data_IF_423580269581
#
_entry.id   IF_423580269581
#
_cell.length_a   1.000
_cell.length_b   1.000
_cell.length_c   1.000
_cell.angle_alpha   90.00
_cell.angle_beta   90.00
_cell.angle_gamma   90.00
#
_symmetry.space_group_name_H-M   'P 1'
#
loop_
_entity.id
_entity.type
_entity.pdbx_description
1 polymer ?
#
# COMPACT_ATOMS: atom_id res chain seq x y z
N UNK A 1 12.12 14.25 -8.28
CA UNK A 1 11.35 14.29 -8.82
C UNK A 1 11.61 12.74 -9.43
N UNK A 2 10.77 11.73 -9.10
CA UNK A 2 10.30 10.48 -9.75
C UNK A 2 11.09 10.10 -11.31
N UNK A 3 10.20 11.22 -11.94
CA UNK A 3 9.65 11.03 -13.45
C UNK A 3 8.48 10.52 -13.56
N UNK A 4 7.50 10.13 -12.51
CA UNK A 4 6.19 9.53 -12.64
C UNK A 4 5.51 10.64 -13.67
N UNK A 5 4.41 10.34 -14.17
CA UNK A 5 3.73 11.50 -14.88
C UNK A 5 2.07 10.57 -15.46
N UNK A 6 0.89 11.33 -15.28
CA UNK A 6 -0.15 11.18 -15.47
C UNK A 6 -0.81 12.29 -16.98
N UNK A 7 -1.08 11.40 -17.47
CA UNK A 7 -1.61 12.24 -18.85
C UNK A 7 -3.18 12.05 -18.90
N UNK A 8 -4.42 12.71 -19.26
CA UNK A 8 -5.78 12.51 -18.97
C UNK A 8 -5.98 13.47 -20.50
N UNK A 9 -6.89 12.50 -21.02
CA UNK A 9 -7.60 13.13 -22.42
C UNK A 9 -9.32 13.34 -21.64
N UNK A 10 -9.66 14.22 -21.81
CA UNK A 10 -11.24 14.49 -21.41
C UNK A 10 -11.99 13.71 -22.26
N UNK A 11 -11.32 14.03 -23.59
CA UNK A 11 -12.65 14.03 -24.56
C UNK A 11 -12.66 12.65 -25.21
N UNK A 12 -11.75 11.32 -24.93
CA UNK A 12 -11.84 9.77 -25.08
C UNK A 12 -12.10 9.15 -23.66
N UNK A 13 -12.36 10.06 -22.18
CA UNK A 13 -12.39 9.67 -21.18
C UNK A 13 -11.27 8.86 -20.56
N UNK A 14 -10.20 8.67 -21.58
CA UNK A 14 -8.88 8.23 -21.41
C UNK A 14 -7.91 8.60 -20.18
N UNK A 15 -7.17 8.09 -19.22
CA UNK A 15 -5.53 8.73 -18.88
C UNK A 15 -4.72 7.39 -18.85
N UNK A 16 -3.83 7.79 -18.36
CA UNK A 16 -2.65 6.99 -18.70
C UNK A 16 -1.76 7.55 -17.40
N UNK A 17 -1.50 6.84 -16.59
CA UNK A 17 -0.60 7.03 -15.45
C UNK A 17 1.16 6.15 -15.90
N UNK A 18 2.20 7.12 -15.70
CA UNK A 18 3.38 6.54 -16.37
C UNK A 18 4.62 6.84 -14.91
N UNK A 19 4.31 5.81 -14.32
CA UNK A 19 5.01 5.31 -13.47
C UNK A 19 6.77 4.61 -13.38
N UNK A 20 7.51 5.98 -13.26
CA UNK A 20 9.15 5.69 -13.23
C UNK A 20 9.89 6.40 -11.62
N UNK A 21 10.81 5.43 -11.97
CA UNK A 21 12.15 5.97 -10.62
C UNK A 21 13.54 6.15 -11.01
N UNK A 22 13.86 7.35 -11.82
CA UNK A 22 14.61 7.85 -12.11
C UNK A 22 15.64 8.26 -11.49
N UNK A 23 15.05 8.11 -9.54
CA UNK A 23 16.27 8.48 -8.71
C UNK A 23 16.99 7.13 -8.57
N UNK A 24 16.40 5.72 -8.71
CA UNK A 24 17.29 4.45 -8.18
C UNK A 24 18.18 4.07 -9.72
N UNK A 25 19.70 3.52 -9.53
CA UNK A 25 19.86 3.88 -8.36
C UNK A 25 20.50 5.00 -7.94
N UNK A 26 20.97 5.97 -8.81
CA UNK A 26 22.03 7.17 -8.61
C UNK A 26 21.46 8.42 -9.25
N UNK A 27 20.09 8.69 -9.21
CA UNK A 27 19.17 9.69 -9.77
C UNK A 27 19.62 10.33 -11.21
N UNK A 28 20.11 9.69 -11.96
CA UNK A 28 20.71 9.95 -13.58
C UNK A 28 19.74 9.40 -14.42
N UNK A 29 19.70 10.14 -15.32
CA UNK A 29 18.70 9.76 -16.57
C UNK A 29 17.88 10.94 -16.74
N UNK A 30 17.13 10.69 -18.23
CA UNK A 30 16.16 11.89 -18.61
C UNK A 30 15.14 10.50 -18.87
N UNK A 31 13.87 10.09 -18.47
CA UNK A 31 12.43 9.60 -18.38
C UNK A 31 11.35 10.57 -19.46
N UNK A 32 12.07 11.67 -19.36
CA UNK A 32 10.59 12.79 -20.66
C UNK A 32 10.89 12.06 -21.73
N UNK A 33 11.41 11.46 -22.77
CA UNK A 33 11.14 10.77 -23.94
C UNK A 33 10.19 9.68 -23.73
N UNK A 34 10.65 8.40 -22.49
CA UNK A 34 9.86 7.91 -22.38
C UNK A 34 8.27 8.15 -22.54
N UNK A 35 8.13 9.11 -21.23
CA UNK A 35 6.98 9.32 -21.09
C UNK A 35 5.66 9.46 -22.25
N UNK A 36 6.84 10.51 -23.26
CA UNK A 36 5.85 10.75 -24.63
C UNK A 36 6.13 9.86 -25.49
N UNK A 37 6.87 8.82 -25.22
CA UNK A 37 6.13 7.37 -26.11
C UNK A 37 5.43 6.74 -25.43
N UNK A 38 5.18 6.49 -24.35
CA UNK A 38 3.91 5.89 -23.93
C UNK A 38 2.55 6.70 -23.73
N UNK A 39 2.56 7.74 -23.44
CA UNK A 39 1.40 8.50 -23.47
C UNK A 39 0.84 8.57 -25.39
N UNK A 40 1.75 8.60 -26.02
CA UNK A 40 1.60 8.48 -27.63
C UNK A 40 0.90 7.28 -27.99
N UNK A 41 1.20 6.05 -27.16
CA UNK A 41 1.06 4.82 -27.64
C UNK A 41 -0.63 4.83 -27.30
N UNK A 42 -0.89 4.74 -25.78
CA UNK A 42 -2.05 5.01 -24.75
C UNK A 42 -3.09 5.60 -26.08
N UNK A 43 -2.91 7.11 -26.59
CA UNK A 43 -3.62 8.46 -27.15
C UNK A 43 -3.73 7.44 -28.39
N UNK A 44 -3.39 6.69 -29.33
CA UNK A 44 -3.28 6.08 -30.58
C UNK A 44 -4.25 4.82 -30.47
N UNK A 45 -4.44 4.16 -29.42
CA UNK A 45 -5.00 2.97 -29.10
C UNK A 45 -6.43 2.92 -29.17
N UNK A 46 -6.78 4.70 -28.61
CA UNK A 46 -7.98 4.60 -28.92
C UNK A 46 -9.20 4.80 -29.95
N UNK A 47 -9.89 3.85 -29.57
CA UNK A 47 -10.89 3.45 -31.34
C UNK A 47 -12.08 4.38 -31.43
N UNK A 48 -12.44 4.95 -30.32
CA UNK A 48 -13.57 5.75 -30.48
C UNK A 48 -13.85 7.13 -30.17
N UNK A 49 -12.77 7.84 -30.72
CA UNK A 49 -13.16 9.18 -30.39
C UNK A 49 -12.61 9.68 -32.24
N UNK A 50 -13.48 10.57 -32.56
CA UNK A 50 -13.16 10.60 -34.61
C UNK A 50 -11.78 10.89 -34.69
N UNK A 51 -11.71 11.03 -35.69
CA UNK A 51 -10.26 11.18 -35.82
C UNK A 51 -9.63 12.09 -36.18
N UNK A 52 -10.57 13.15 -36.64
CA UNK A 52 -10.45 14.65 -36.88
C UNK A 52 -10.13 15.56 -35.53
N UNK A 53 -10.78 15.52 -34.25
CA UNK A 53 -10.44 14.83 -32.78
C UNK A 53 -8.59 14.92 -32.73
N UNK A 54 -7.80 14.40 -33.73
CA UNK A 54 -6.69 14.03 -33.43
C UNK A 54 -5.89 14.18 -34.34
N UNK A 55 -6.22 15.08 -35.46
CA UNK A 55 -5.25 15.72 -36.32
C UNK A 55 -5.01 17.16 -35.63
N UNK A 56 -5.97 17.71 -35.13
CA UNK A 56 -5.28 19.04 -34.46
C UNK A 56 -4.16 18.97 -32.88
N UNK A 57 -4.01 17.65 -32.76
CA UNK A 57 -2.75 17.06 -31.98
C UNK A 57 -1.55 16.54 -32.60
N UNK A 58 -1.96 16.43 -34.18
CA UNK A 58 -0.90 15.73 -34.61
C UNK A 58 0.54 16.71 -35.19
N UNK A 59 -0.44 18.26 -35.20
CA UNK A 59 0.12 18.76 -35.59
C UNK A 59 1.29 19.52 -34.92
N UNK A 60 1.06 19.18 -33.08
CA UNK A 60 2.29 19.54 -32.04
C UNK A 60 3.15 18.62 -31.66
N UNK A 61 2.93 17.10 -32.52
CA UNK A 61 3.62 16.20 -32.22
C UNK A 61 3.99 14.82 -33.34
N UNK A 62 4.79 15.83 -33.90
CA UNK A 62 5.12 14.89 -35.15
C UNK A 62 6.12 13.62 -34.43
N UNK A 63 5.69 12.53 -34.10
CA UNK A 63 6.37 11.26 -33.05
C UNK A 63 7.05 10.63 -34.34
N UNK A 64 8.15 10.12 -34.57
CA UNK A 64 9.00 8.91 -35.26
C UNK A 64 8.33 7.66 -35.06
N UNK A 65 7.79 7.16 -34.27
CA UNK A 65 6.88 6.45 -33.59
C UNK A 65 5.80 5.97 -34.33
N UNK A 66 5.39 6.45 -35.15
CA UNK A 66 4.02 6.07 -35.86
C UNK A 66 3.69 4.97 -36.48
N UNK A 67 5.08 4.35 -37.11
CA UNK A 67 5.17 3.54 -37.90
C UNK A 67 4.93 1.84 -37.12
N UNK A 68 5.04 2.21 -35.72
CA UNK A 68 5.06 0.99 -34.62
C UNK A 68 3.59 0.72 -34.41
N UNK A 69 2.88 2.09 -34.54
CA UNK A 69 1.59 1.49 -33.88
C UNK A 69 0.46 0.68 -34.11
N UNK A 70 0.62 0.08 -35.29
CA UNK A 70 -0.35 -0.93 -35.80
C UNK A 70 0.07 -2.35 -34.81
N UNK A 71 1.38 -2.21 -34.63
CA UNK A 71 2.01 -3.81 -34.30
C UNK A 71 1.72 -3.47 -32.77
N UNK A 72 1.68 -2.71 -31.97
CA UNK A 72 1.25 -2.48 -30.56
C UNK A 72 -0.28 -2.89 -30.59
N UNK A 73 -1.24 -1.97 -31.33
CA UNK A 73 -2.51 -2.05 -31.44
C UNK A 73 -2.92 -3.32 -31.40
N UNK A 74 -2.40 -4.90 -32.46
CA UNK A 74 -2.27 -6.11 -31.95
C UNK A 74 -1.84 -6.15 -30.72
N UNK A 75 -1.14 -6.01 -29.84
CA UNK A 75 -0.67 -6.59 -28.58
C UNK A 75 -1.47 -6.14 -27.85
N UNK A 76 -2.15 -5.03 -27.80
CA UNK A 76 -3.12 -4.41 -26.55
C UNK A 76 -4.58 -5.49 -26.56
N UNK A 77 -4.71 -5.66 -27.88
CA UNK A 77 -5.99 -6.18 -28.36
C UNK A 77 -5.50 -7.74 -27.92
N UNK A 78 -4.83 -8.25 -27.65
CA UNK A 78 -4.52 -9.94 -27.61
C UNK A 78 -4.67 -9.54 -26.00
N UNK A 79 -4.12 -8.96 -25.40
CA UNK A 79 -3.71 -8.42 -23.96
C UNK A 79 -5.31 -7.87 -23.12
N UNK A 80 -5.79 -7.39 -23.83
CA UNK A 80 -7.46 -7.24 -23.47
C UNK A 80 -8.02 -8.20 -23.78
N UNK A 81 -8.34 -9.28 -24.75
CA UNK A 81 -9.14 -10.67 -24.71
C UNK A 81 -8.50 -11.70 -23.73
N UNK A 82 -7.23 -11.15 -23.33
CA UNK A 82 -6.77 -12.47 -22.58
C UNK A 82 -7.16 -11.68 -20.92
N UNK A 83 -7.75 -10.42 -20.62
CA UNK A 83 -8.05 -9.88 -19.60
C UNK A 83 -9.31 -10.09 -19.56
N UNK A 84 -10.31 -10.09 -20.45
CA UNK A 84 -11.48 -10.30 -20.80
C UNK A 84 -11.81 -11.90 -20.38
N UNK A 85 -11.17 -12.71 -20.68
CA UNK A 85 -11.39 -14.20 -20.45
C UNK A 85 -10.96 -14.31 -18.73
N UNK A 86 -9.63 -13.87 -18.02
CA UNK A 86 -10.00 -13.83 -16.82
C UNK A 86 -10.75 -13.09 -16.13
N UNK A 87 -11.11 -11.93 -16.40
CA UNK A 87 -12.78 -11.11 -15.66
C UNK A 87 -13.97 -12.56 -15.65
N UNK A 88 -13.95 -12.92 -16.74
CA UNK A 88 -15.16 -14.18 -17.29
C UNK A 88 -14.96 -14.93 -15.85
N UNK A 89 -13.79 -15.28 -15.72
CA UNK A 89 -13.25 -16.75 -14.64
C UNK A 89 -13.73 -15.43 -12.77
N UNK A 90 -13.68 -14.82 -12.95
CA UNK A 90 -14.02 -13.72 -11.52
C UNK A 90 -15.67 -13.65 -11.27
N UNK A 91 -16.21 -14.09 -12.79
CA UNK A 91 -18.08 -13.57 -12.09
C UNK A 91 -18.33 -15.01 -11.59
N UNK A 92 -17.34 -15.61 -10.81
CA UNK A 92 -17.83 -16.84 -9.89
C UNK A 92 -18.04 -16.92 -8.71
N UNK A 93 -17.60 -15.32 -8.50
CA UNK A 93 -17.51 -15.04 -6.89
C UNK A 93 -19.23 -14.57 -6.71
N UNK A 94 -19.06 -14.88 -5.19
CA UNK A 94 -20.81 -14.23 -4.83
C UNK A 94 -20.82 -13.33 -4.99
N UNK A 95 -22.31 -12.46 -5.40
CA UNK A 95 -22.62 -10.78 -5.44
C UNK A 95 -22.05 -10.60 -4.31
N UNK A 96 -21.67 -9.43 -3.90
CA UNK A 96 -21.40 -8.53 -2.27
C UNK A 96 -23.02 -8.29 -2.65
N UNK A 97 -23.20 -8.45 -0.94
CA UNK A 97 -24.61 -8.04 -0.05
C UNK A 97 -23.96 -6.38 -0.51
N UNK A 98 -25.58 -5.55 -0.92
CA UNK A 98 -25.53 -4.14 -0.70
C UNK A 98 -25.63 -3.29 0.62
N UNK A 99 -25.27 -3.81 2.02
CA UNK A 99 -25.14 -3.31 2.92
C UNK A 99 -24.03 -3.99 4.11
N UNK A 100 -22.69 -4.59 3.57
CA UNK A 100 -21.55 -4.84 4.17
C UNK A 100 -20.92 -3.82 4.50
N UNK A 101 -20.52 -3.74 5.70
CA UNK A 101 -19.67 -2.64 6.56
C UNK A 101 -18.65 -3.43 6.96
N UNK A 102 -17.54 -3.67 6.61
CA UNK A 102 -16.19 -4.16 7.03
C UNK A 102 -15.63 -3.30 8.44
N UNK A 103 -15.39 -4.38 9.12
CA UNK A 103 -15.03 -4.50 10.33
C UNK A 103 -13.16 -4.57 10.06
N UNK A 104 -12.31 -3.34 10.14
CA UNK A 104 -11.23 -3.63 10.01
C UNK A 104 -10.31 -4.49 11.33
N UNK A 105 -9.29 -4.70 11.58
CA UNK A 105 -8.76 -5.60 12.76
C UNK A 105 -8.84 -4.47 13.61
N UNK A 106 -8.50 -3.51 13.91
CA UNK A 106 -8.87 -2.30 15.01
C UNK A 106 -10.35 -2.67 15.57
N UNK A 107 -11.34 -2.77 14.87
CA UNK A 107 -13.08 -2.65 15.42
C UNK A 107 -13.24 -4.07 16.18
N UNK A 108 -12.55 -4.82 15.21
CA UNK A 108 -12.30 -6.52 15.83
C UNK A 108 -11.89 -6.43 17.46
N UNK A 109 -10.93 -5.94 17.63
CA UNK A 109 -9.93 -6.22 18.39
C UNK A 109 -11.07 -4.95 19.87
N UNK A 110 -11.44 -4.00 18.99
CA UNK A 110 -12.32 -2.68 20.28
C UNK A 110 -13.42 -4.08 20.68
N UNK A 111 -13.81 -4.17 19.44
CA UNK A 111 -15.28 -4.86 20.20
C UNK A 111 -15.23 -6.50 21.21
N UNK A 112 -14.29 -7.00 20.90
CA UNK A 112 -13.81 -8.13 21.35
C UNK A 112 -13.29 -7.85 22.67
N UNK A 113 -13.19 -6.49 23.49
CA UNK A 113 -12.45 -6.32 24.60
C UNK A 113 -11.52 -6.15 24.37
N UNK A 114 -10.41 -6.01 23.59
CA UNK A 114 -8.74 -5.92 23.81
C UNK A 114 -8.11 -7.07 24.08
N UNK A 115 -8.93 -8.48 24.29
CA UNK A 115 -8.60 -9.64 24.91
C UNK A 115 -7.07 -10.25 24.24
N UNK A 116 -6.90 -10.40 22.92
CA UNK A 116 -5.64 -10.45 22.44
C UNK A 116 -4.00 -9.36 23.21
N UNK A 117 -4.42 -8.36 24.07
CA UNK A 117 -3.80 -7.66 24.00
C UNK A 117 -3.72 -7.14 25.56
N UNK A 118 -4.78 -7.89 26.57
CA UNK A 118 -4.90 -8.02 27.87
C UNK A 118 -3.74 -7.82 28.74
N UNK A 119 -3.30 -6.49 29.26
CA UNK A 119 -2.14 -7.02 30.48
C UNK A 119 -0.83 -6.54 29.76
N UNK A 120 -1.05 -6.49 28.47
CA UNK A 120 0.25 -6.20 27.77
C UNK A 120 0.54 -4.54 27.45
N UNK A 121 2.32 -4.22 27.82
CA UNK A 121 2.80 -3.08 27.41
C UNK A 121 2.98 -3.03 25.57
N UNK A 122 2.28 -2.31 24.91
CA UNK A 122 2.31 -1.93 23.97
C UNK A 122 3.07 -1.09 22.94
N UNK A 123 3.96 -1.03 21.88
CA UNK A 123 3.89 -0.16 21.03
C UNK A 123 3.27 -0.73 20.12
N UNK A 124 3.12 0.97 19.26
CA UNK A 124 1.38 1.09 18.29
C UNK A 124 3.16 1.47 16.89
N UNK A 125 2.68 0.66 15.75
CA UNK A 125 3.50 1.28 15.02
C UNK A 125 2.25 1.23 13.64
N UNK A 126 2.14 3.06 13.64
CA UNK A 126 1.03 3.27 12.61
C UNK A 126 0.93 5.09 12.45
N UNK A 127 0.44 4.95 11.49
CA UNK A 127 -0.06 7.03 10.95
C UNK A 127 -1.19 7.32 10.63
N UNK A 128 -1.55 8.41 10.30
CA UNK A 128 -3.23 9.27 10.18
C UNK A 128 -4.34 7.85 9.60
N UNK A 129 -3.52 7.38 8.62
CA UNK A 129 -4.72 6.10 8.20
C UNK A 129 -5.19 4.87 9.18
N UNK A 130 -4.58 4.57 10.40
CA UNK A 130 -4.94 3.65 11.92
C UNK A 130 -6.05 4.76 12.12
N UNK A 131 -7.62 4.09 11.66
CA UNK A 131 -8.51 4.69 12.21
C UNK A 131 -9.63 3.19 12.81
N UNK A 132 -10.43 3.20 13.43
CA UNK A 132 -11.73 1.96 13.68
C UNK A 132 -12.85 3.02 12.39
N UNK A 133 -13.29 2.16 12.04
CA UNK A 133 -14.77 2.75 11.64
C UNK A 133 -15.39 3.95 12.21
N UNK A 134 -15.56 4.32 13.62
CA UNK A 134 -15.89 5.34 14.12
C UNK A 134 -14.88 6.81 13.45
N UNK A 135 -13.77 6.82 12.75
CA UNK A 135 -13.07 7.71 12.56
C UNK A 135 -11.74 7.97 13.74
N UNK A 136 -11.83 7.02 14.92
CA UNK A 136 -11.20 7.61 15.85
C UNK A 136 -9.85 6.62 15.79
N UNK A 137 -9.06 7.55 15.97
CA UNK A 137 -7.26 7.05 15.43
C UNK A 137 -7.11 5.82 16.55
N UNK A 138 -6.53 4.73 16.28
CA UNK A 138 -5.90 3.58 16.74
C UNK A 138 -4.91 3.94 18.23
N UNK A 139 -4.09 5.07 17.95
CA UNK A 139 -3.52 5.44 19.35
C UNK A 139 -4.85 5.80 19.90
N UNK A 140 -5.72 6.83 19.73
CA UNK A 140 -6.45 6.86 21.15
C UNK A 140 -7.30 5.88 21.28
N UNK A 141 -7.94 4.50 20.26
CA UNK A 141 -8.16 3.63 20.69
C UNK A 141 -7.88 2.64 21.63
N UNK A 142 -6.20 2.25 21.51
CA UNK A 142 -5.94 1.60 22.58
C UNK A 142 -5.27 2.41 23.57
N UNK A 143 -5.10 4.07 23.85
CA UNK A 143 -4.52 4.03 24.66
C UNK A 143 -5.93 4.58 25.82
N UNK A 144 -6.61 4.60 25.43
CA UNK A 144 -8.41 4.65 26.33
C UNK A 144 -9.10 3.30 26.74
N UNK A 145 -8.01 2.37 26.34
CA UNK A 145 -7.81 1.18 27.04
C UNK A 145 -7.42 1.11 27.93
N UNK A 146 -9.07 0.45 29.01
CA UNK A 146 -7.82 0.11 30.62
C UNK A 146 -7.49 -1.13 30.77
N UNK A 147 -7.71 -2.04 29.79
CA UNK A 147 -6.36 -3.66 30.78
C UNK A 147 -5.72 -3.47 29.15
N UNK A 148 -5.36 -2.60 28.16
CA UNK A 148 -3.60 -2.20 27.23
C UNK A 148 -3.20 -1.10 27.42
N UNK A 149 -1.88 -1.34 28.21
CA UNK A 149 -0.92 -0.39 27.88
C UNK A 149 -0.14 0.31 27.15
N UNK A 150 -1.04 1.12 26.39
CA UNK A 150 0.45 1.73 25.00
C UNK A 150 1.51 2.69 25.48
N UNK A 151 2.26 2.54 25.12
CA UNK A 151 3.59 2.98 25.89
C UNK A 151 4.62 3.72 24.65
N UNK A 152 4.51 3.59 23.28
CA UNK A 152 5.19 4.55 22.50
C UNK A 152 4.12 3.95 21.08
N UNK A 153 4.72 4.90 20.46
CA UNK A 153 4.52 5.29 18.89
C UNK A 153 5.79 5.15 17.65
N UNK A 154 5.65 4.03 16.41
CA UNK A 154 6.37 4.33 15.89
C UNK A 154 6.04 4.69 15.04
N UNK A 155 6.71 5.72 14.59
CA UNK A 155 6.27 6.57 13.12
C UNK A 155 6.94 5.95 12.02
N UNK A 156 6.13 5.31 10.57
CA UNK A 156 6.88 5.33 9.93
C UNK A 156 7.26 6.96 8.86
N UNK A 157 7.41 6.50 7.70
CA UNK A 157 7.27 7.36 6.63
C UNK A 157 6.60 8.52 6.55
N UNK A 158 6.82 10.20 6.65
CA UNK A 158 5.71 10.52 6.61
C UNK A 158 5.04 11.06 7.87
N UNK A 159 5.55 10.84 9.28
CA UNK A 159 4.70 10.56 10.59
C UNK A 159 3.77 10.06 10.99
N UNK A 160 3.26 9.92 12.14
CA UNK A 160 2.01 9.38 12.74
C UNK A 160 0.99 10.15 12.45
N UNK A 161 1.44 11.50 11.74
CA UNK A 161 -0.45 12.52 11.53
C UNK A 161 -0.12 12.82 10.19
N UNK A 162 0.82 11.90 9.34
CA UNK A 162 0.87 12.12 7.64
C UNK A 162 0.99 13.89 7.14
N UNK A 163 1.59 14.08 7.76
CA UNK A 163 1.42 16.04 7.29
C UNK A 163 3.00 16.66 6.96
N UNK A 164 3.92 15.46 7.02
CA UNK A 164 5.30 15.60 6.58
C UNK A 164 6.14 15.33 5.60
N UNK A 165 6.14 15.85 4.61
CA UNK A 165 6.72 15.70 3.03
C UNK A 165 8.09 15.12 2.85
N UNK A 166 9.10 14.67 4.39
CA UNK A 166 9.91 13.97 4.28
C UNK A 166 10.11 12.70 5.30
N UNK A 167 11.83 12.38 5.16
CA UNK A 167 12.25 11.29 5.47
C UNK A 167 12.64 11.25 6.84
N UNK A 168 13.01 12.39 6.94
CA UNK A 168 13.90 13.08 8.16
C UNK A 168 12.64 13.57 9.09
N UNK A 169 12.61 12.39 9.99
CA UNK A 169 11.55 12.63 11.23
C UNK A 169 12.26 12.37 12.47
N UNK A 170 12.33 13.19 12.97
CA UNK A 170 13.05 13.17 14.89
C UNK A 170 11.88 12.54 15.71
N UNK A 171 12.57 11.64 16.45
CA UNK A 171 11.96 11.47 17.68
C UNK A 171 10.82 12.53 18.91
N UNK A 172 10.21 12.38 19.03
CA UNK A 172 8.95 13.64 19.49
C UNK A 172 8.30 12.81 20.65
N UNK A 173 7.66 13.77 20.90
CA UNK A 173 6.53 12.92 22.01
C UNK A 173 4.58 13.81 21.01
N UNK A 174 4.20 12.19 21.19
CA UNK A 174 2.57 12.98 20.62
C UNK A 174 1.48 14.09 22.16
N UNK A 175 0.89 15.28 20.94
CA UNK A 175 0.83 15.55 22.29
C UNK A 175 -0.64 15.76 22.91
N UNK A 176 -1.04 14.78 22.05
CA UNK A 176 -2.29 14.25 23.05
C UNK A 176 -2.09 13.20 24.14
N UNK A 177 -1.44 12.54 23.91
CA UNK A 177 -0.86 11.36 25.23
C UNK A 177 0.22 11.49 25.53
N UNK A 178 1.15 12.29 24.98
CA UNK A 178 2.09 12.36 25.85
C UNK A 178 3.46 11.37 25.74
N UNK A 179 2.71 10.08 25.01
CA UNK A 179 3.73 9.28 24.81
C UNK A 179 5.06 9.48 23.55
N UNK A 180 5.85 8.78 23.81
CA UNK A 180 7.08 9.10 23.09
C UNK A 180 6.67 8.67 21.08
N UNK A 181 7.59 9.40 20.20
CA UNK A 181 7.42 8.64 18.79
C UNK A 181 8.49 8.77 18.63
N UNK A 182 8.54 7.31 18.20
CA UNK A 182 9.85 7.36 18.18
C UNK A 182 9.69 7.12 16.12
N UNK A 183 10.87 8.03 15.05
CA UNK A 183 10.96 7.54 13.83
C UNK A 183 11.75 6.08 13.42
N UNK A 184 11.15 5.32 12.77
CA UNK A 184 11.32 4.16 12.11
C UNK A 184 12.25 4.50 10.83
N UNK A 185 12.41 5.92 10.52
CA UNK A 185 12.90 6.38 9.41
C UNK A 185 14.39 6.82 9.58
N UNK A 186 14.00 7.84 11.19
CA UNK A 186 15.31 7.92 11.17
C UNK A 186 16.96 7.44 11.18
N UNK A 187 18.16 7.96 10.50
CA UNK A 187 19.24 7.31 10.78
C UNK A 187 19.47 6.70 9.18
N UNK A 188 17.85 6.60 8.31
CA UNK A 188 18.14 5.90 7.04
C UNK A 188 18.00 4.03 7.22
N UNK A 189 17.95 3.89 8.80
CA UNK A 189 18.16 2.35 9.57
C UNK A 189 15.88 1.68 8.97
N UNK A 190 14.96 2.42 8.57
CA UNK A 190 13.76 2.40 8.61
C UNK A 190 13.45 0.42 9.09
N UNK A 191 13.91 0.33 10.64
CA UNK A 191 13.22 -0.31 11.38
C UNK A 191 13.19 0.47 12.91
N UNK A 192 12.31 0.16 13.69
CA UNK A 192 13.01 0.16 15.21
C UNK A 192 14.06 -0.28 15.99
N UNK A 193 14.67 0.18 16.83
CA UNK A 193 15.48 -0.07 17.52
C UNK A 193 15.89 -1.04 18.80
N UNK A 194 16.76 -2.10 18.88
CA UNK A 194 16.36 -2.61 19.87
C UNK A 194 16.08 -1.99 21.23
N UNK A 195 16.75 -0.89 21.62
CA UNK A 195 16.10 -0.05 22.77
C UNK A 195 14.75 0.43 22.72
N UNK A 196 14.44 0.56 21.80
CA UNK A 196 12.88 1.36 21.87
C UNK A 196 11.98 -0.09 22.01
N UNK A 197 12.59 -1.47 21.90
CA UNK A 197 11.36 -2.84 21.74
C UNK A 197 11.62 -3.56 23.20
N UNK A 198 12.77 -2.82 24.12
CA UNK A 198 13.35 -3.81 25.30
C UNK A 198 12.06 -3.37 26.38
N UNK A 199 11.02 -2.56 26.50
CA UNK A 199 10.09 -3.12 27.52
C UNK A 199 8.68 -3.00 26.66
N UNK A 200 8.75 -3.47 25.92
CA UNK A 200 7.43 -3.80 24.90
C UNK A 200 7.21 -5.22 25.30
N UNK A 201 5.71 -5.89 25.73
CA UNK A 201 5.44 -7.18 25.89
C UNK A 201 4.69 -7.55 24.01
N UNK A 202 4.63 -6.58 23.58
CA UNK A 202 4.38 -7.00 21.73
C UNK A 202 4.54 -5.28 21.38
N UNK A 203 4.68 -5.72 19.77
CA UNK A 203 4.16 -4.75 19.09
C UNK A 203 2.78 -4.87 18.16
N UNK A 204 2.48 -4.17 17.75
CA UNK A 204 0.89 -3.65 16.82
C UNK A 204 1.49 -2.90 16.02
N UNK A 205 0.95 -3.48 14.67
CA UNK A 205 0.65 -2.74 13.67
C UNK A 205 -0.28 -2.40 13.07
N UNK A 206 -0.94 -1.27 12.38
CA UNK A 206 -1.77 -0.83 11.81
C UNK A 206 -1.68 0.49 10.80
N UNK A 207 -1.23 0.35 9.51
CA UNK A 207 -1.30 0.78 8.67
C UNK A 207 -2.05 0.46 6.92
N UNK A 208 -3.31 1.41 6.73
CA UNK A 208 -3.60 1.10 5.85
C UNK A 208 -2.68 1.38 4.29
N UNK A 209 -2.60 -0.09 3.81
CA UNK A 209 -1.55 -0.25 1.94
C UNK A 209 -2.33 0.22 1.12
N UNK A 210 -1.82 0.36 0.05
CA UNK A 210 -2.69 0.60 -1.04
C UNK A 210 -2.62 -0.12 -2.02
N UNK A 211 -2.46 -1.48 -2.05
CA UNK A 211 -2.40 -2.88 -2.44
C UNK A 211 -1.19 -3.22 -3.34
N UNK A 212 -0.05 -1.92 -3.63
CA UNK A 212 1.03 -1.97 -4.75
C UNK A 212 2.14 -2.00 -3.76
N UNK A 213 3.19 -3.24 -4.68
CA UNK A 213 4.77 -3.12 -4.10
C UNK A 213 5.17 -2.54 -3.40
N UNK A 214 5.32 -1.27 -4.86
CA UNK A 214 6.51 -0.46 -4.50
C UNK A 214 5.93 0.50 -3.08
N UNK A 215 4.85 0.12 -2.49
CA UNK A 215 4.41 1.39 -1.53
C UNK A 215 5.26 0.83 0.24
N UNK A 216 5.69 1.68 0.35
CA UNK A 216 6.95 1.32 1.75
C UNK A 216 6.33 0.34 2.91
N UNK A 217 5.13 1.02 3.09
CA UNK A 217 4.75 0.11 4.37
C UNK A 217 4.30 -1.23 4.74
N UNK A 218 4.90 -2.06 2.97
CA UNK A 218 4.88 -3.96 3.47
C UNK A 218 6.28 -3.61 3.81
N UNK A 219 7.32 -2.75 3.58
CA UNK A 219 9.00 -3.34 3.69
C UNK A 219 8.68 -2.64 5.58
N UNK A 220 7.88 -1.90 5.52
CA UNK A 220 8.25 -1.28 7.08
C UNK A 220 7.63 -2.74 8.16
N UNK A 221 6.22 -3.06 7.55
CA UNK A 221 6.00 -4.03 8.66
C UNK A 221 7.15 -5.16 8.65
N UNK A 222 7.26 -5.60 7.32
CA UNK A 222 8.83 -6.80 6.93
C UNK A 222 9.52 -6.27 8.18
N UNK A 223 10.18 -5.12 8.02
CA UNK A 223 11.14 -4.43 8.82
C UNK A 223 10.63 -4.95 10.60
N UNK A 224 10.05 -4.67 10.89
CA UNK A 224 9.19 -4.08 12.46
C UNK A 224 9.21 -5.77 12.69
N UNK A 225 8.69 -6.84 12.10
CA UNK A 225 8.38 -8.32 12.00
C UNK A 225 10.00 -8.65 12.61
N UNK A 226 10.99 -8.29 11.65
CA UNK A 226 12.54 -8.68 11.72
C UNK A 226 13.36 -8.02 13.03
N UNK A 227 12.38 -7.17 13.72
CA UNK A 227 12.87 -6.85 14.46
C UNK A 227 12.71 -7.10 16.05
N UNK A 228 11.34 -7.67 16.01
CA UNK A 228 10.11 -8.54 16.89
C UNK A 228 10.83 -9.51 17.04
N UNK A 229 11.10 -10.58 15.88
CA UNK A 229 11.70 -11.85 16.23
C UNK A 229 13.08 -11.58 17.01
N UNK A 230 14.13 -10.71 17.21
CA UNK A 230 15.24 -10.75 17.57
C UNK A 230 15.08 -10.06 19.17
N UNK A 231 14.36 -9.42 19.53
CA UNK A 231 13.48 -9.12 20.18
C UNK A 231 12.76 -9.97 21.45
N UNK A 232 12.17 -11.41 20.55
CA UNK A 232 11.16 -12.13 20.87
C UNK A 232 10.35 -11.34 21.49
N UNK A 233 9.43 -10.50 21.06
CA UNK A 233 7.82 -10.37 21.07
C UNK A 233 7.30 -10.42 20.26
N UNK A 234 5.20 -10.60 19.89
CA UNK A 234 4.81 -11.09 19.06
C UNK A 234 4.69 -9.81 18.57
N UNK A 235 4.25 -9.73 17.16
CA UNK A 235 3.70 -8.32 16.19
C UNK A 235 2.49 -8.97 15.99
N UNK A 236 1.47 -8.12 16.13
CA UNK A 236 -0.03 -8.17 15.90
C UNK A 236 -0.22 -6.84 14.80
N UNK A 237 -0.68 -7.33 13.84
CA UNK A 237 -1.34 -6.81 12.19
C UNK A 237 -2.47 -6.63 12.88
N UNK A 238 -3.12 -5.55 12.77
CA UNK A 238 -4.50 -5.62 12.98
C UNK A 238 -4.95 -4.75 11.16
N UNK A 239 -5.69 -6.35 10.58
CA UNK A 239 -5.35 -6.52 9.10
C UNK A 239 -6.52 -5.32 8.57
N UNK A 240 -6.26 -5.02 7.60
CA UNK A 240 -7.38 -3.89 6.77
C UNK A 240 -7.35 -4.44 4.97
N UNK A 241 -8.98 -4.07 4.32
CA UNK A 241 -8.62 -4.13 2.98
C UNK A 241 -7.34 -3.85 2.17
N UNK A 242 -7.41 -4.89 1.17
CA UNK A 242 -6.76 -4.59 0.11
C UNK A 242 -7.31 -3.57 -0.80
N UNK A 243 -7.41 -2.35 -1.29
CA UNK A 243 -7.97 -1.18 -1.62
C UNK A 243 -8.24 -1.33 -3.28
N UNK A 244 -7.48 -2.10 -3.65
CA UNK A 244 -7.64 -2.36 -4.94
C UNK A 244 -8.06 -3.85 -5.17
N UNK A 245 -9.03 -4.40 -4.38
CA UNK A 245 -9.33 -6.04 -4.28
C UNK A 245 -8.01 -7.02 -3.75
N UNK A 246 -8.78 -8.34 -3.70
CA UNK A 246 -7.70 -9.36 -3.17
C UNK A 246 -7.99 -10.41 -4.07
N UNK A 247 -8.68 -10.64 -5.12
CA UNK A 247 -8.53 -11.21 -6.51
C UNK A 247 -7.60 -10.82 -7.61
N UNK A 248 -7.13 -9.73 -8.13
CA UNK A 248 -6.27 -9.37 -9.24
C UNK A 248 -5.16 -9.52 -9.05
N UNK A 249 -4.28 -9.94 -9.60
CA UNK A 249 -2.62 -10.06 -9.77
C UNK A 249 -2.29 -9.63 -10.91
N UNK A 250 -1.29 -8.26 -10.84
CA UNK A 250 -1.06 -7.97 -12.40
C UNK A 250 0.66 -7.42 -11.81
N UNK A 251 1.05 -7.09 -12.99
CA UNK A 251 2.63 -6.48 -13.24
C UNK A 251 3.90 -7.80 -12.78
N UNK A 252 4.69 -7.29 -13.64
CA UNK A 252 5.83 -7.89 -13.19
C UNK A 252 6.39 -8.59 -12.31
N UNK A 253 6.84 -9.71 -11.40
CA UNK A 253 6.99 -10.14 -10.03
C UNK A 253 8.53 -9.51 -10.11
N UNK A 254 8.74 -9.14 -8.53
CA UNK A 254 9.91 -8.61 -7.90
C UNK A 254 11.11 -9.75 -8.00
N UNK A 255 12.16 -9.49 -9.03
CA UNK A 255 13.05 -10.54 -8.66
C UNK A 255 14.08 -10.12 -7.60
N UNK A 256 14.65 -11.68 -7.15
CA UNK A 256 15.38 -12.17 -5.81
C UNK A 256 16.69 -10.64 -5.77
N UNK A 257 17.39 -10.84 -6.79
CA UNK A 257 18.54 -9.78 -6.46
C UNK A 257 17.96 -8.57 -6.88
N UNK A 258 16.75 -7.94 -6.66
CA UNK A 258 16.39 -7.03 -6.80
C UNK A 258 15.37 -6.10 -5.93
N UNK A 259 15.38 -7.54 -5.00
CA UNK A 259 14.73 -6.63 -3.75
C UNK A 259 15.75 -5.22 -3.02
N UNK A 260 14.45 -4.67 -2.27
CA UNK A 260 14.83 -3.33 -1.75
C UNK A 260 13.86 -3.31 -1.07
N UNK A 261 13.77 -1.79 -0.10
CA UNK A 261 12.89 -0.91 0.84
C UNK A 261 11.81 -0.53 -0.08
N UNK A 262 11.68 -0.66 -1.71
CA UNK A 262 9.93 -0.27 -2.41
C UNK A 262 9.92 -1.73 -3.10
N UNK A 263 10.28 -2.83 -2.88
CA UNK A 263 10.70 -4.33 -3.10
C UNK A 263 10.72 -5.58 -1.90
N UNK A 264 9.98 -5.42 -0.84
CA UNK A 264 10.31 -5.98 0.17
C UNK A 264 10.30 -7.56 0.03
N UNK A 265 9.53 -7.86 -1.00
CA UNK A 265 9.18 -9.25 -1.10
C UNK A 265 9.16 -9.35 -2.78
N UNK A 266 9.28 -10.76 -3.27
CA UNK A 266 9.65 -11.39 -4.58
C UNK A 266 7.77 -11.75 -5.09
N UNK A 267 6.99 -10.11 -4.98
CA UNK A 267 5.67 -10.45 -5.21
C UNK A 267 5.22 -9.51 -6.83
N UNK A 268 4.11 -9.63 -7.19
CA UNK A 268 3.79 -8.61 -8.41
C UNK A 268 3.61 -7.90 -7.82
N UNK A 269 3.13 -5.96 -8.66
CA UNK A 269 3.08 -5.22 -8.84
C UNK A 269 1.83 -5.13 -7.77
N UNK A 270 0.79 -5.17 -8.38
CA UNK A 270 -0.79 -5.60 -7.94
C UNK A 270 -0.53 -7.01 -6.79
N UNK A 271 -0.47 -7.17 -5.86
CA UNK A 271 -0.01 -8.84 -4.79
C UNK A 271 -1.52 -9.19 -4.94
N UNK A 272 -2.73 -8.33 -4.76
CA UNK A 272 -4.00 -9.38 -4.67
C UNK A 272 -4.25 -10.24 -3.13
N UNK A 273 -3.45 -9.14 -1.58
CA UNK A 273 -3.47 -9.38 -0.25
C UNK A 273 -3.29 -8.76 0.28
N UNK A 274 -4.51 -8.70 1.68
CA UNK A 274 -4.27 -7.85 2.66
C UNK A 274 -3.13 -7.64 3.22
N UNK A 275 -2.61 -6.45 3.96
CA UNK A 275 -1.24 -6.29 4.66
C UNK A 275 -1.43 -7.55 5.75
N UNK A 276 -1.93 -8.05 6.74
CA UNK A 276 -1.89 -8.76 7.12
C UNK A 276 -1.55 -10.66 6.72
N UNK A 277 -2.47 -11.07 5.64
CA UNK A 277 -1.49 -12.26 4.37
C UNK A 277 -0.27 -11.90 4.13
N UNK A 278 -0.04 -10.64 3.70
CA UNK A 278 1.41 -10.49 3.07
C UNK A 278 2.53 -10.53 4.06
N UNK A 279 2.53 -9.96 5.40
CA UNK A 279 2.99 -10.14 6.72
C UNK A 279 2.97 -11.74 6.87
N UNK A 280 1.84 -12.81 6.76
CA UNK A 280 2.14 -14.44 7.03
C UNK A 280 3.26 -14.78 6.00
N UNK A 281 2.62 -14.58 4.77
CA UNK A 281 3.77 -14.76 3.28
C UNK A 281 4.82 -14.89 3.95
N UNK A 282 5.29 -13.07 4.41
CA UNK A 282 6.28 -12.61 3.87
C UNK A 282 7.48 -13.64 5.30
N UNK A 283 6.72 -13.71 6.87
CA UNK A 283 7.45 -14.46 7.98
C UNK A 283 7.87 -15.70 7.01
N UNK A 284 7.02 -16.27 6.47
CA UNK A 284 7.14 -17.89 6.33
C UNK A 284 8.10 -18.10 5.18
N UNK A 285 8.33 -17.26 4.15
CA UNK A 285 9.10 -17.44 3.26
C UNK A 285 10.46 -17.06 3.13
N UNK A 286 10.88 -16.04 4.05
CA UNK A 286 11.80 -15.07 4.27
C UNK A 286 12.33 -16.02 5.71
N UNK A 287 11.40 -16.97 6.12
CA UNK A 287 12.17 -17.03 7.63
C UNK A 287 12.36 -16.65 8.53
N UNK A 288 11.27 -14.96 8.91
CA UNK A 288 11.56 -14.36 9.32
C UNK A 288 11.83 -14.53 11.13
N UNK A 289 10.79 -15.67 11.42
CA UNK A 289 10.54 -16.48 12.44
C UNK A 289 9.95 -15.54 13.52
N UNK A 290 9.27 -14.49 13.16
CA UNK A 290 8.66 -13.63 13.88
C UNK A 290 7.09 -14.15 14.71
N UNK A 291 6.85 -13.95 15.69
CA UNK A 291 5.15 -14.79 16.24
C UNK A 291 4.41 -13.77 15.90
N UNK A 292 3.69 -13.66 14.76
CA UNK A 292 3.03 -12.73 14.35
C UNK A 292 1.86 -13.25 14.27
N UNK A 293 0.74 -12.61 14.66
CA UNK A 293 -0.58 -12.57 15.03
C UNK A 293 -1.51 -11.53 13.78
N UNK A 294 -2.62 -12.10 13.20
CA UNK A 294 -3.50 -11.26 12.60
C UNK A 294 -4.68 -11.06 13.18
N UNK A 295 -5.16 -9.64 13.38
CA UNK A 295 -5.92 -9.97 14.11
C UNK A 295 -7.11 -9.76 12.44
N UNK A 296 -7.89 -10.41 12.08
CA UNK A 296 -8.44 -10.35 10.81
C UNK A 296 -9.80 -9.49 10.83
N UNK A 297 -9.81 -9.14 9.73
CA UNK A 297 -11.14 -8.27 9.26
C UNK A 297 -12.26 -9.05 9.52
N UNK A 298 -13.23 -8.50 9.93
CA UNK A 298 -14.79 -9.23 9.30
C UNK A 298 -15.98 -8.42 8.24
N UNK A 299 -16.15 -8.84 7.43
CA UNK A 299 -17.17 -8.64 6.01
C UNK A 299 -16.45 -8.93 5.27
N UNK A 300 -14.94 -8.33 5.18
CA UNK A 300 -14.46 -8.44 3.49
C UNK A 300 -14.42 -9.46 3.17
N UNK A 301 -14.77 -9.92 1.56
CA UNK A 301 -14.76 -10.42 0.96
C UNK A 301 -13.25 -10.16 -0.55
N UNK A 302 -12.51 -11.12 -1.04
CA UNK A 302 -11.76 -10.84 -1.85
C UNK A 302 -12.16 -9.94 -2.86
N UNK A 303 -13.16 -9.73 -3.59
CA UNK A 303 -13.45 -8.95 -4.47
C UNK A 303 -13.71 -7.81 -4.34
N UNK A 304 -14.02 -7.06 -3.37
CA UNK A 304 -14.62 -5.99 -2.64
C UNK A 304 -12.98 -4.97 -3.04
N UNK A 305 -13.88 -3.92 -4.08
CA UNK A 305 -13.05 -2.89 -3.67
C UNK A 305 -13.08 -1.84 -2.71
N UNK A 306 -12.34 -0.77 -1.84
CA UNK A 306 -12.50 -0.11 -0.94
C UNK A 306 -13.40 0.49 -0.72
N UNK A 307 -14.13 1.35 -1.54
CA UNK A 307 -15.43 2.21 -1.86
C UNK A 307 -16.70 1.12 -1.12
N UNK A 308 -16.74 -0.36 -1.88
CA UNK A 308 -17.76 -1.36 -1.16
C UNK A 308 -17.44 -1.65 0.28
N UNK A 309 -16.33 -1.29 0.68
CA UNK A 309 -16.33 -1.59 1.92
C UNK A 309 -17.05 -1.25 3.10
N UNK A 310 -17.39 -0.34 2.68
CA UNK A 310 -18.45 1.20 3.52
C UNK A 310 -17.21 1.98 4.72
N UNK A 311 -16.23 1.62 4.19
CA UNK A 311 -15.05 2.71 4.93
C UNK A 311 -14.57 4.10 4.13
N UNK A 312 -14.16 4.87 5.23
CA UNK A 312 -13.78 6.06 4.81
C UNK A 312 -11.95 5.90 4.20
N UNK A 313 -12.01 6.39 2.88
CA UNK A 313 -10.54 6.31 2.44
C UNK A 313 -9.88 7.29 3.08
N UNK A 314 -8.81 7.59 2.97
CA UNK A 314 -7.85 8.44 3.68
C UNK A 314 -6.23 7.98 2.78
N UNK A 315 -5.98 8.97 2.78
CA UNK A 315 -4.82 9.12 1.70
C UNK A 315 -3.78 8.99 2.77
N UNK A 316 -2.91 7.86 2.30
CA UNK A 316 -2.13 7.47 3.48
C UNK A 316 -0.56 7.89 2.54
N UNK A 317 -0.45 8.79 1.94
CA UNK A 317 0.81 9.88 1.68
C UNK A 317 0.29 10.92 1.69
N UNK A 318 0.89 12.36 1.91
CA UNK A 318 0.85 13.61 1.07
C UNK A 318 1.01 13.92 -0.42
N UNK A 319 1.89 12.69 -1.11
CA UNK A 319 2.08 12.48 -2.42
C UNK A 319 1.05 11.68 -3.22
#
# INVERSE_FOLDING_TARGET
FTGTSVWIDPTSQTFVVFMSNRVHPDGKGDVTPLRAKVSTIAASSIRDTPIEAYRQAESIYQSPDAAQIPKFREQVEAARKSSEQLSANSSQLSPIPKNITVLNGIDVLERDGFKELDGKRIGLVTNHTGRNLAGKTTIDVLFEAKNVKLVSLFAPEHGIRGELDTEKIDDTKDEKTGLPVYSIYKDGLRRPKPEQLKDLDAIVYDIQDIGARFYTYTATLKNVMEEAAKAKIPVYVLDRPNPINGVDVEGPIAQEDKLSFIAAHTIPVRYGLTIGELGQMMNAERKIGADLRVIKMEGWQRSMWFDETGQTWMNPSPN
#
